data_IF_393361665887
#
_entry.id   IF_393361665887
#
_cell.length_a   1.000
_cell.length_b   1.000
_cell.length_c   1.000
_cell.angle_alpha   90.00
_cell.angle_beta   90.00
_cell.angle_gamma   90.00
#
_symmetry.space_group_name_H-M   'P 1'
#
loop_
_entity.id
_entity.type
_entity.pdbx_description
1 polymer ?
#
# COMPACT_ATOMS: atom_id res chain seq x y z
N UNK A 1 15.10 -14.81 35.74
CA UNK A 1 14.31 -14.21 34.60
C UNK A 1 14.31 -12.93 34.74
N UNK A 2 15.05 -12.77 33.27
CA UNK A 2 14.61 -11.44 33.11
C UNK A 2 13.69 -11.40 31.97
N UNK A 3 13.02 -10.21 31.78
CA UNK A 3 11.86 -10.28 31.43
C UNK A 3 12.10 -9.73 29.90
N UNK A 4 12.04 -10.98 29.10
CA UNK A 4 12.07 -10.53 27.62
C UNK A 4 10.70 -9.87 27.16
N UNK A 5 10.52 -8.83 27.06
CA UNK A 5 9.34 -8.23 26.59
C UNK A 5 8.96 -8.75 24.72
N UNK A 6 7.48 -8.73 25.16
CA UNK A 6 6.59 -8.91 24.23
C UNK A 6 7.22 -8.37 23.14
N UNK A 7 7.97 -8.11 22.18
CA UNK A 7 8.23 -7.40 21.25
C UNK A 7 8.01 -8.35 19.80
N UNK A 8 6.94 -7.34 19.25
CA UNK A 8 6.46 -8.47 18.00
C UNK A 8 7.42 -8.31 17.24
N UNK A 9 8.32 -9.69 16.62
CA UNK A 9 8.96 -9.54 15.67
C UNK A 9 9.22 -9.20 14.38
N UNK A 10 10.26 -7.97 14.33
CA UNK A 10 10.01 -7.23 12.94
C UNK A 10 9.96 -5.44 13.32
N UNK A 11 9.50 -5.18 14.70
CA UNK A 11 9.20 -3.74 14.76
C UNK A 11 10.25 -3.43 15.53
N UNK A 12 10.83 -2.04 15.90
CA UNK A 12 11.56 -1.30 16.69
C UNK A 12 10.72 -0.01 17.13
N UNK A 13 10.51 0.08 18.33
CA UNK A 13 10.20 1.64 18.84
C UNK A 13 11.43 3.13 18.23
N UNK A 14 12.42 2.58 17.81
CA UNK A 14 13.16 3.55 17.23
C UNK A 14 13.59 3.40 16.03
N UNK A 15 13.69 4.30 14.95
CA UNK A 15 14.39 4.11 13.93
C UNK A 15 15.75 3.77 14.04
N UNK A 16 16.21 2.41 13.62
CA UNK A 16 17.75 1.77 12.91
C UNK A 16 18.43 2.04 12.27
N UNK A 17 17.91 2.57 11.02
CA UNK A 17 18.16 2.88 9.62
C UNK A 17 17.25 4.17 9.43
N UNK A 18 18.90 5.13 9.38
CA UNK A 18 18.55 6.26 9.16
C UNK A 18 17.85 7.00 8.14
N UNK A 19 18.20 6.23 6.82
CA UNK A 19 17.53 7.03 5.72
C UNK A 19 17.85 5.49 4.57
N UNK A 20 17.12 5.67 3.13
CA UNK A 20 17.31 4.71 1.84
C UNK A 20 17.65 5.62 0.63
N UNK A 21 18.58 4.88 0.15
CA UNK A 21 19.09 5.61 -0.99
C UNK A 21 18.20 4.59 -1.79
N UNK A 22 16.94 4.99 -2.45
CA UNK A 22 16.44 4.45 -3.37
C UNK A 22 16.53 4.78 -5.52
N UNK A 23 17.67 4.11 -6.03
CA UNK A 23 17.87 4.31 -7.24
C UNK A 23 19.55 5.08 -6.63
N UNK A 24 19.73 5.86 -7.74
CA UNK A 24 20.53 6.83 -7.75
C UNK A 24 20.69 8.78 -7.28
N UNK A 25 19.15 8.47 -7.36
CA UNK A 25 18.76 10.13 -7.11
C UNK A 25 17.82 10.52 -6.00
N UNK A 26 17.04 9.27 -5.53
CA UNK A 26 16.22 9.20 -4.56
C UNK A 26 16.76 9.13 -2.69
N UNK A 27 17.04 10.02 -2.09
CA UNK A 27 16.93 9.35 -0.62
C UNK A 27 16.15 10.43 0.59
N UNK A 28 15.57 9.43 1.06
CA UNK A 28 14.73 10.10 1.97
C UNK A 28 14.84 9.18 3.62
N UNK A 29 14.75 9.73 4.84
CA UNK A 29 14.53 9.07 5.94
C UNK A 29 13.17 8.15 5.81
N UNK A 30 13.87 6.88 7.19
CA UNK A 30 13.00 5.73 7.06
C UNK A 30 11.57 6.54 8.01
N UNK A 31 10.42 5.99 8.15
CA UNK A 31 9.20 6.28 9.38
C UNK A 31 9.44 5.44 10.19
N UNK A 32 10.13 3.94 9.99
CA UNK A 32 9.86 2.97 11.62
C UNK A 32 11.35 2.30 11.67
N UNK A 33 11.21 2.09 12.61
CA UNK A 33 12.70 0.98 12.62
C UNK A 33 12.17 -0.29 12.19
N UNK A 34 13.27 -0.95 12.34
CA UNK A 34 12.83 -2.86 11.98
C UNK A 34 14.28 -3.47 11.98
N UNK A 35 14.21 -4.55 12.51
CA UNK A 35 15.08 -5.40 13.16
C UNK A 35 15.27 -6.44 12.01
N UNK A 36 14.29 -6.64 10.60
CA UNK A 36 14.05 -7.62 10.23
C UNK A 36 15.06 -7.82 8.83
N UNK A 37 16.17 -7.00 8.45
CA UNK A 37 16.83 -6.34 7.76
C UNK A 37 18.34 -7.02 8.10
N UNK A 38 18.63 -7.73 9.96
CA UNK A 38 19.73 -7.52 10.76
C UNK A 38 19.72 -9.02 11.50
N UNK A 39 20.90 -9.34 10.96
CA UNK A 39 21.07 -10.33 12.27
C UNK A 39 20.91 -9.77 13.62
N UNK A 40 20.43 -10.77 14.36
CA UNK A 40 20.30 -10.56 15.73
C UNK A 40 21.55 -10.42 16.72
N UNK A 41 22.60 -11.04 16.40
CA UNK A 41 23.80 -11.01 17.25
C UNK A 41 24.62 -9.52 16.44
N UNK A 42 24.62 -8.95 15.29
CA UNK A 42 25.75 -8.66 15.21
C UNK A 42 25.44 -7.30 14.66
N UNK A 43 23.90 -6.85 14.74
CA UNK A 43 23.22 -6.23 13.78
C UNK A 43 23.94 -5.20 12.38
N UNK A 44 24.32 -6.67 12.02
CA UNK A 44 24.71 -6.53 10.58
C UNK A 44 23.28 -6.69 9.58
N UNK A 45 23.41 -6.52 8.09
CA UNK A 45 22.49 -7.17 7.01
C UNK A 45 22.57 -8.57 7.33
N UNK A 46 21.77 -9.33 7.52
CA UNK A 46 22.02 -10.47 7.59
C UNK A 46 22.22 -11.72 6.05
N UNK A 47 22.18 -11.21 4.96
CA UNK A 47 22.64 -12.11 4.10
C UNK A 47 24.18 -11.69 3.98
N UNK A 48 24.66 -11.07 4.77
CA UNK A 48 26.22 -10.85 4.31
C UNK A 48 27.11 -11.99 5.43
N UNK A 49 27.66 -12.58 4.10
CA UNK A 49 28.40 -14.33 5.00
C UNK A 49 29.79 -13.20 5.51
N UNK A 50 29.78 -13.68 7.48
CA UNK A 50 31.09 -13.31 7.90
C UNK A 50 31.75 -13.73 7.68
N UNK A 51 32.83 -12.86 6.74
CA UNK A 51 34.41 -12.95 6.81
C UNK A 51 34.51 -12.14 8.00
N UNK A 52 35.39 -12.48 9.10
CA UNK A 52 35.12 -11.80 10.64
C UNK A 52 35.83 -10.27 10.12
N UNK A 53 35.40 -9.56 10.74
CA UNK A 53 35.72 -8.09 11.42
C UNK A 53 34.94 -7.63 12.13
N UNK A 54 34.90 -7.59 13.49
CA UNK A 54 34.42 -7.09 14.59
C UNK A 54 34.64 -5.73 14.49
N UNK A 55 34.02 -4.57 14.14
CA UNK A 55 34.74 -3.11 14.19
C UNK A 55 33.48 -2.65 14.81
N UNK A 56 33.54 -2.67 16.37
CA UNK A 56 32.69 -1.99 17.17
C UNK A 56 32.62 -0.90 17.28
N UNK A 57 32.29 0.20 16.98
CA UNK A 57 32.51 1.77 16.97
C UNK A 57 31.13 1.93 17.46
N UNK A 58 31.18 2.37 18.57
CA UNK A 58 30.39 2.68 19.88
C UNK A 58 29.60 3.51 19.88
N UNK A 59 29.88 4.57 18.25
CA UNK A 59 28.95 6.09 18.70
C UNK A 59 27.94 6.41 17.62
N UNK A 60 27.64 5.22 17.13
CA UNK A 60 26.49 5.76 15.69
C UNK A 60 24.81 5.72 16.73
N UNK A 61 24.37 6.84 16.26
CA UNK A 61 22.39 6.92 16.83
C UNK A 61 22.00 5.97 16.19
N UNK A 62 22.66 5.56 14.86
CA UNK A 62 21.58 4.05 14.32
C UNK A 62 22.63 3.02 13.81
N UNK A 63 22.24 1.76 13.97
CA UNK A 63 22.80 0.49 13.15
C UNK A 63 23.17 0.70 11.65
N UNK A 64 22.49 1.18 10.91
CA UNK A 64 22.27 1.68 9.44
C UNK A 64 22.57 3.30 9.28
N UNK A 65 23.16 3.85 8.37
CA UNK A 65 23.13 5.18 7.94
C UNK A 65 21.91 5.26 7.09
N UNK A 66 22.72 4.52 5.68
CA UNK A 66 22.15 3.73 4.86
C UNK A 66 21.41 2.89 4.09
N UNK A 67 20.67 2.55 4.02
CA UNK A 67 20.31 1.47 2.75
C UNK A 67 20.56 1.87 1.33
N UNK A 68 21.06 1.14 0.66
CA UNK A 68 21.24 1.23 -0.86
C UNK A 68 19.93 0.41 -1.19
N UNK A 69 18.87 1.00 -2.22
CA UNK A 69 17.76 -0.32 -2.61
C UNK A 69 17.91 0.23 -3.94
N UNK A 70 17.40 -0.94 -4.72
CA UNK A 70 17.41 -0.59 -6.28
C UNK A 70 16.17 -0.33 -6.43
N UNK A 71 15.86 0.68 -7.04
CA UNK A 71 14.50 1.26 -7.57
C UNK A 71 13.75 0.38 -8.24
N UNK A 72 13.99 -0.62 -8.84
CA UNK A 72 13.23 -1.36 -9.69
C UNK A 72 13.23 -3.11 -9.34
N UNK A 73 13.74 -3.51 -8.04
CA UNK A 73 13.83 -4.73 -7.94
C UNK A 73 13.73 -4.64 -6.63
N UNK A 74 13.82 -3.34 -5.62
CA UNK A 74 13.94 -3.20 -4.04
C UNK A 74 15.22 -4.05 -3.50
N UNK A 75 16.11 -5.03 -4.45
CA UNK A 75 17.13 -5.40 -4.20
C UNK A 75 17.74 -4.20 -3.11
N UNK A 76 18.16 -4.75 -1.76
CA UNK A 76 19.22 -3.95 -0.99
C UNK A 76 20.47 -4.08 -0.59
N UNK A 77 21.40 -3.02 0.05
CA UNK A 77 22.86 -3.74 0.34
C UNK A 77 23.21 -2.46 1.12
N UNK A 78 24.05 -2.64 1.89
CA UNK A 78 24.99 -1.30 2.47
C UNK A 78 25.99 -0.61 2.22
N UNK A 79 26.27 -1.31 0.95
CA UNK A 79 27.49 -0.85 -0.12
C UNK A 79 26.61 0.14 -1.33
N UNK A 80 27.52 1.26 -1.55
CA UNK A 80 26.79 2.00 -2.70
C UNK A 80 27.46 1.44 -3.95
N UNK A 81 28.71 0.70 -3.99
CA UNK A 81 29.27 0.32 -5.25
C UNK A 81 28.76 -1.08 -5.47
N UNK A 82 28.10 -1.64 -4.70
CA UNK A 82 27.24 -2.87 -5.02
C UNK A 82 25.83 -2.42 -5.23
N UNK A 83 25.04 -1.33 -5.58
CA UNK A 83 24.11 -0.43 -6.11
C UNK A 83 24.65 0.14 -7.24
N UNK A 84 25.55 0.82 -7.48
CA UNK A 84 26.21 1.04 -8.27
C UNK A 84 26.15 0.07 -9.85
N UNK A 85 26.62 -0.96 -9.54
CA UNK A 85 27.24 -2.70 -9.88
C UNK A 85 26.00 -3.10 -10.24
N UNK A 86 25.12 -2.76 -9.51
CA UNK A 86 23.43 -3.87 -10.16
C UNK A 86 22.66 -3.02 -10.69
N UNK A 87 22.43 -1.42 -10.51
CA UNK A 87 21.38 -0.91 -11.46
C UNK A 87 21.46 -0.75 -12.97
N UNK A 88 22.60 -1.03 -13.30
CA UNK A 88 22.48 -0.47 -14.84
C UNK A 88 21.79 -1.96 -15.35
N UNK A 89 22.36 -3.41 -14.65
CA UNK A 89 22.13 -4.77 -14.95
C UNK A 89 20.39 -5.33 -14.35
N UNK A 90 20.05 -4.88 -13.77
CA UNK A 90 18.73 -4.82 -13.34
C UNK A 90 17.94 -5.57 -14.00
N UNK A 91 17.11 -6.69 -14.04
CA UNK A 91 16.08 -7.22 -15.39
C UNK A 91 15.12 -6.29 -15.23
N UNK A 92 14.56 -6.01 -14.37
CA UNK A 92 13.56 -5.53 -14.30
C UNK A 92 13.66 -3.82 -14.19
N UNK A 93 14.61 -3.30 -14.56
CA UNK A 93 14.82 -2.08 -15.66
C UNK A 93 14.32 -1.86 -16.84
N UNK A 94 14.55 -3.02 -17.85
CA UNK A 94 14.28 -3.37 -18.68
C UNK A 94 12.93 -3.88 -18.87
N UNK A 95 12.17 -4.84 -17.78
CA UNK A 95 11.03 -5.84 -18.03
C UNK A 95 10.01 -5.49 -16.67
N UNK A 96 9.39 -4.60 -16.28
CA UNK A 96 8.52 -4.58 -14.88
C UNK A 96 7.98 -6.03 -15.02
N UNK A 97 8.22 -7.09 -13.22
CA UNK A 97 7.21 -7.70 -13.53
C UNK A 97 5.64 -7.74 -13.66
N UNK A 98 5.31 -8.90 -13.53
CA UNK A 98 3.69 -9.21 -13.51
C UNK A 98 3.06 -9.02 -14.79
N UNK A 99 1.63 -8.90 -14.56
CA UNK A 99 0.61 -9.11 -16.11
C UNK A 99 0.16 -7.56 -15.96
N UNK A 100 -0.16 -6.77 -17.16
CA UNK A 100 -0.63 -5.53 -17.15
C UNK A 100 -2.34 -5.81 -16.52
N UNK A 101 -3.42 -5.02 -15.55
CA UNK A 101 -3.97 -5.66 -15.06
C UNK A 101 -5.15 -3.94 -15.52
N UNK A 102 -4.79 -2.68 -15.24
CA UNK A 102 -5.11 -1.75 -16.12
C UNK A 102 -4.09 -0.86 -16.52
N UNK A 103 -4.59 -0.28 -17.64
CA UNK A 103 -3.43 0.93 -18.87
C UNK A 103 -4.18 1.90 -18.85
N UNK A 104 -4.30 2.96 -18.23
CA UNK A 104 -4.90 4.13 -18.73
C UNK A 104 -3.71 5.18 -19.42
N UNK A 105 -4.03 6.35 -20.06
CA UNK A 105 -3.02 7.66 -20.73
C UNK A 105 -2.06 7.65 -19.63
N UNK A 106 -2.06 7.27 -18.44
CA UNK A 106 -0.84 8.33 -17.28
C UNK A 106 0.02 6.69 -16.86
N UNK A 107 -1.14 5.73 -16.33
CA UNK A 107 -0.84 5.11 -15.59
C UNK A 107 -0.96 3.20 -15.74
N UNK A 108 -0.05 2.75 -15.38
CA UNK A 108 -0.17 1.26 -16.02
C UNK A 108 -0.19 0.57 -14.28
N UNK A 109 -0.89 -0.56 -14.06
CA UNK A 109 -1.04 -1.58 -12.96
C UNK A 109 -1.05 -3.01 -12.97
N UNK A 110 0.04 -3.67 -12.85
CA UNK A 110 0.76 -4.90 -12.95
C UNK A 110 0.17 -5.83 -11.96
N UNK A 111 -0.33 -6.85 -11.86
CA UNK A 111 -0.45 -8.02 -10.94
C UNK A 111 0.70 -8.45 -11.12
N UNK A 112 1.55 -8.97 -10.32
CA UNK A 112 2.84 -9.47 -9.92
C UNK A 112 2.63 -10.82 -8.61
N UNK A 113 2.40 -11.95 -9.13
CA UNK A 113 1.88 -12.84 -8.42
C UNK A 113 3.25 -13.39 -7.40
N UNK A 114 3.17 -13.62 -5.86
CA UNK A 114 4.07 -13.61 -4.81
C UNK A 114 5.02 -15.38 -5.25
N UNK A 115 3.79 -16.11 -5.73
CA UNK A 115 4.32 -17.38 -6.29
C UNK A 115 5.57 -17.62 -7.45
N UNK A 116 5.47 -16.41 -7.97
CA UNK A 116 6.02 -16.40 -9.51
C UNK A 116 7.33 -15.37 -9.03
N UNK A 117 7.21 -14.40 -8.51
CA UNK A 117 7.95 -13.62 -8.19
C UNK A 117 8.29 -13.10 -6.75
N UNK A 118 8.83 -14.52 -6.16
CA UNK A 118 8.97 -14.47 -4.83
C UNK A 118 10.23 -13.31 -3.80
N UNK A 119 11.38 -13.50 -4.69
CA UNK A 119 12.17 -12.63 -4.00
C UNK A 119 12.27 -10.95 -4.22
N UNK A 120 11.29 -10.71 -5.69
CA UNK A 120 11.36 -9.83 -5.36
C UNK A 120 9.74 -9.12 -4.33
N UNK A 121 8.77 -10.08 -4.47
CA UNK A 121 7.66 -9.18 -3.46
C UNK A 121 8.43 -9.30 -2.16
N UNK A 122 9.50 -9.87 -1.40
CA UNK A 122 10.00 -10.46 -0.18
C UNK A 122 11.15 -9.28 -0.08
N UNK A 123 11.56 -8.42 -0.96
CA UNK A 123 12.28 -6.93 -1.08
C UNK A 123 11.33 -5.73 -1.14
N UNK A 124 10.03 -6.11 -1.85
CA UNK A 124 9.15 -5.08 -1.05
C UNK A 124 8.35 -5.45 0.03
N UNK A 125 8.34 -6.31 0.22
CA UNK A 125 7.57 -6.30 1.56
C UNK A 125 8.71 -5.49 2.94
N UNK A 126 9.92 -5.98 2.60
CA UNK A 126 10.79 -5.21 3.33
C UNK A 126 11.12 -4.21 3.31
N UNK A 127 11.13 -3.14 2.06
CA UNK A 127 11.21 -2.03 1.87
C UNK A 127 10.06 -0.98 2.32
N UNK A 128 8.92 -1.86 2.17
CA UNK A 128 7.76 -1.46 2.91
C UNK A 128 7.68 -1.26 4.20
N UNK A 129 7.92 -2.07 5.31
CA UNK A 129 8.32 -2.35 6.58
C UNK A 129 8.89 -0.97 7.08
N UNK A 130 9.59 -0.57 6.01
CA UNK A 130 10.73 0.53 6.51
C UNK A 130 9.34 2.04 7.03
N UNK A 131 7.91 2.05 6.34
CA UNK A 131 7.42 2.65 5.96
C UNK A 131 5.68 2.73 6.62
N UNK A 132 5.70 1.34 6.76
CA UNK A 132 4.39 0.54 7.47
C UNK A 132 5.03 0.11 8.68
N UNK A 133 4.27 0.39 9.99
CA UNK A 133 4.51 -0.05 11.10
C UNK A 133 4.28 -1.69 11.33
N UNK A 134 3.06 -1.99 11.75
CA UNK A 134 2.21 -3.01 11.81
C UNK A 134 1.79 -4.40 10.30
N UNK A 135 3.27 -4.17 9.56
CA UNK A 135 3.06 -5.23 8.35
C UNK A 135 4.16 -6.13 8.97
N UNK A 136 3.29 -7.10 9.61
CA UNK A 136 3.73 -8.87 10.16
C UNK A 136 4.18 -9.12 9.00
N UNK A 137 3.43 -9.43 7.66
CA UNK A 137 3.94 -10.63 7.01
C UNK A 137 4.87 -9.96 5.79
N UNK A 138 6.38 -10.50 5.61
CA UNK A 138 7.16 -10.07 4.43
C UNK A 138 8.18 -11.45 4.14
N UNK A 139 8.22 -12.27 4.54
CA UNK A 139 8.75 -13.99 3.91
C UNK A 139 7.85 -14.63 3.00
N UNK A 140 6.45 -14.75 3.44
CA UNK A 140 5.55 -15.51 3.26
C UNK A 140 4.62 -15.22 2.28
N UNK A 141 5.44 -14.77 1.16
CA UNK A 141 4.78 -13.61 0.00
C UNK A 141 3.41 -14.96 -1.11
N UNK A 142 3.67 -15.99 -1.27
CA UNK A 142 3.41 -17.02 -1.86
C UNK A 142 1.74 -16.90 -2.13
N UNK A 143 0.71 -16.37 -0.24
CA UNK A 143 -0.37 -16.75 -0.53
C UNK A 143 -1.23 -15.29 -0.94
N UNK A 144 -0.13 -14.23 -1.65
CA UNK A 144 -0.49 -12.60 -2.09
C UNK A 144 0.05 -12.41 -3.35
N UNK A 145 -0.77 -12.00 -3.72
CA UNK A 145 -1.12 -10.83 -5.37
C UNK A 145 -0.34 -9.55 -5.31
N UNK A 146 0.62 -9.02 -5.66
CA UNK A 146 0.47 -7.41 -5.60
C UNK A 146 0.32 -6.60 -7.06
N UNK A 147 -0.48 -5.33 -6.49
CA UNK A 147 -1.15 -5.01 -7.30
C UNK A 147 0.29 -3.68 -7.95
N UNK A 148 0.99 -3.30 -8.61
CA UNK A 148 1.70 -2.30 -8.81
C UNK A 148 1.51 -1.13 -10.08
N UNK A 149 2.19 0.25 -9.85
CA UNK A 149 1.73 1.12 -9.89
C UNK A 149 2.73 1.61 -10.65
N UNK A 150 2.49 1.60 -11.82
CA UNK A 150 4.02 2.88 -12.51
C UNK A 150 3.06 3.56 -13.91
N UNK A 151 4.20 4.75 -13.79
CA UNK A 151 4.23 5.73 -14.62
C UNK A 151 4.61 5.21 -16.05
N UNK A 152 3.28 5.39 -17.46
CA UNK A 152 3.51 5.09 -18.33
C UNK A 152 4.92 5.54 -19.45
N UNK A 153 5.35 4.42 -19.68
CA UNK A 153 7.10 4.89 -20.73
C UNK A 153 8.10 4.65 -19.00
N UNK A 154 7.63 4.58 -18.16
CA UNK A 154 8.69 3.91 -16.59
C UNK A 154 8.86 2.58 -16.79
N UNK A 155 9.63 2.00 -15.73
CA UNK A 155 10.01 0.41 -14.81
C UNK A 155 9.59 0.88 -13.65
N UNK A 156 9.81 2.14 -13.16
CA UNK A 156 10.23 2.41 -11.64
C UNK A 156 8.92 2.19 -11.05
N UNK A 157 8.01 1.30 -10.02
CA UNK A 157 7.31 1.06 -9.30
C UNK A 157 7.00 2.53 -8.74
N UNK A 158 6.23 2.72 -8.64
CA UNK A 158 5.67 4.15 -7.90
C UNK A 158 5.08 3.92 -6.61
N UNK A 159 4.18 2.55 -6.03
CA UNK A 159 3.41 2.27 -5.23
C UNK A 159 2.81 0.99 -4.99
N UNK A 160 1.90 0.46 -4.47
CA UNK A 160 1.16 -1.21 -5.02
C UNK A 160 0.56 -1.12 -3.66
N UNK A 161 -0.61 -2.30 -3.87
CA UNK A 161 -1.60 -2.74 -3.06
C UNK A 161 -1.09 -4.46 -2.69
N UNK A 162 -1.03 -4.92 -1.57
CA UNK A 162 -1.18 -6.37 -2.28
C UNK A 162 -2.53 -6.99 -1.72
N UNK A 163 -3.44 -8.40 -1.98
CA UNK A 163 -4.45 -8.86 -1.50
C UNK A 163 -4.28 -10.05 -1.30
N UNK A 164 -4.66 -10.92 -0.64
CA UNK A 164 -4.49 -12.13 0.27
C UNK A 164 -5.95 -12.85 -0.82
N UNK A 165 -4.92 -14.07 -1.58
CA UNK A 165 -5.74 -14.82 -2.36
C UNK A 165 -7.02 -15.77 -1.59
N UNK A 166 -6.74 -15.85 -0.48
CA UNK A 166 -7.71 -16.42 0.48
C UNK A 166 -8.14 -15.89 1.53
N UNK A 167 -8.93 -15.09 1.19
CA UNK A 167 -8.99 -13.87 2.49
C UNK A 167 -11.03 -14.49 3.46
N UNK A 168 -10.02 -15.09 4.02
CA UNK A 168 -11.76 -15.29 4.82
C UNK A 168 -12.69 -13.98 5.32
N UNK A 169 -12.26 -13.17 5.20
CA UNK A 169 -12.71 -12.11 5.55
C UNK A 169 -13.67 -11.16 4.33
N UNK A 170 -12.65 -11.72 3.15
CA UNK A 170 -13.17 -11.31 2.06
C UNK A 170 -12.65 -9.47 1.70
N UNK A 171 -11.47 -9.39 2.34
CA UNK A 171 -10.92 -8.30 1.96
C UNK A 171 -10.12 -8.05 1.16
N UNK A 172 -10.32 -7.16 0.08
CA UNK A 172 -9.69 -6.32 -0.80
C UNK A 172 -8.72 -6.25 -1.09
N UNK A 173 -7.66 -5.41 0.36
CA UNK A 173 -6.51 -4.98 0.02
C UNK A 173 -6.14 -5.58 1.56
N UNK A 174 -4.91 -5.87 1.53
CA UNK A 174 -4.07 -6.36 3.05
C UNK A 174 -2.86 -4.70 3.52
N UNK A 175 -2.36 -4.64 2.55
CA UNK A 175 -1.36 -3.34 2.94
C UNK A 175 -1.46 -2.93 1.42
N UNK A 176 -1.33 -1.38 1.52
CA UNK A 176 -1.23 -0.48 0.48
C UNK A 176 -0.13 0.69 0.75
N UNK A 177 1.07 1.13 -0.03
CA UNK A 177 1.83 2.00 0.16
C UNK A 177 2.31 2.49 -0.94
N UNK A 178 2.07 3.97 -1.31
CA UNK A 178 2.95 4.82 -2.60
C UNK A 178 3.66 5.29 -1.83
N UNK A 179 5.32 4.95 -2.32
CA UNK A 179 6.63 5.30 -2.35
C UNK A 179 6.77 6.78 -1.45
N UNK A 180 7.28 6.79 -1.09
CA UNK A 180 7.84 8.29 -0.18
C UNK A 180 8.01 9.23 -1.36
N UNK A 181 9.08 9.11 -2.77
CA UNK A 181 9.00 9.94 -3.44
C UNK A 181 7.61 9.87 -4.70
N UNK A 182 6.96 9.49 -4.79
CA UNK A 182 5.57 9.74 -5.39
C UNK A 182 4.47 9.86 -5.00
N UNK A 183 4.65 10.35 -3.11
CA UNK A 183 3.35 10.86 -2.51
C UNK A 183 2.73 11.89 -3.34
N UNK A 184 1.55 12.30 -2.57
CA UNK A 184 0.80 13.83 -3.22
C UNK A 184 0.45 13.76 -4.80
N UNK A 185 0.55 12.64 -5.68
CA UNK A 185 0.45 12.10 -7.29
C UNK A 185 -1.36 11.20 -6.82
N UNK A 186 -2.05 11.55 -5.97
CA UNK A 186 -3.03 10.83 -6.21
C UNK A 186 -3.10 9.24 -6.40
N UNK A 187 -2.17 8.82 -6.72
CA UNK A 187 -1.74 7.41 -6.41
C UNK A 187 -1.90 6.42 -5.19
N UNK A 188 -1.73 6.98 -4.11
CA UNK A 188 -2.96 6.30 -3.00
C UNK A 188 -4.43 6.02 -3.68
N UNK A 189 -5.67 6.86 -3.86
CA UNK A 189 -6.71 6.92 -4.18
C UNK A 189 -6.44 6.05 -5.56
N UNK A 190 -6.18 5.98 -6.32
CA UNK A 190 -6.14 5.39 -7.84
C UNK A 190 -5.84 3.64 -7.29
N UNK A 191 -4.95 3.18 -6.28
CA UNK A 191 -5.21 1.94 -5.79
C UNK A 191 -5.99 1.43 -5.01
N UNK A 192 -6.54 2.46 -4.46
CA UNK A 192 -7.93 1.92 -3.27
C UNK A 192 -8.87 1.44 -4.61
N UNK A 193 -9.02 2.73 -5.85
CA UNK A 193 -9.91 2.45 -6.69
C UNK A 193 -10.13 1.33 -7.48
N UNK A 194 -8.73 1.02 -8.40
CA UNK A 194 -8.50 -0.38 -7.84
C UNK A 194 -8.86 -1.61 -7.22
N UNK A 195 -8.53 -1.64 -5.96
CA UNK A 195 -9.01 -2.92 -5.18
C UNK A 195 -10.62 -3.11 -5.19
N UNK A 196 -11.28 -1.73 -5.09
CA UNK A 196 -12.75 -1.84 -5.27
C UNK A 196 -13.22 -2.39 -6.77
N UNK A 197 -12.54 -1.76 -7.78
CA UNK A 197 -12.99 -2.49 -9.75
C UNK A 197 -12.45 -3.81 -9.41
N UNK A 198 -11.43 -4.75 -8.66
CA UNK A 198 -11.51 -5.53 -9.30
C UNK A 198 -12.29 -6.69 -8.16
N UNK A 199 -13.12 -5.67 -7.20
CA UNK A 199 -14.02 -6.37 -5.78
C UNK A 199 -15.36 -6.38 -6.89
N UNK A 200 -15.54 -5.28 -7.44
CA UNK A 200 -16.90 -5.33 -8.54
C UNK A 200 -16.70 -6.23 -9.52
N UNK A 201 -15.62 -6.75 -10.37
CA UNK A 201 -15.97 -7.21 -11.43
C UNK A 201 -15.78 -8.81 -10.98
N UNK A 202 -15.48 -9.09 -9.10
CA UNK A 202 -14.82 -10.80 -8.85
C UNK A 202 -16.65 -10.73 -7.99
N UNK A 203 -17.66 -9.54 -8.14
CA UNK A 203 -19.35 -9.80 -7.67
C UNK A 203 -19.03 -9.34 -5.98
N UNK A 204 -18.23 -8.69 -5.38
CA UNK A 204 -18.12 -8.74 -3.94
C UNK A 204 -18.12 -7.42 -3.35
N UNK A 205 -18.89 -7.65 -2.38
CA UNK A 205 -18.54 -6.36 -0.63
C UNK A 205 -17.43 -6.62 -0.27
N UNK A 206 -16.50 -5.88 -0.62
CA UNK A 206 -15.64 -5.57 0.37
C UNK A 206 -14.67 -4.51 1.11
N UNK A 207 -13.86 -4.61 1.42
CA UNK A 207 -12.91 -3.88 2.09
C UNK A 207 -11.36 -4.04 2.71
N UNK A 208 -10.78 -2.66 2.97
CA UNK A 208 -9.36 -3.44 3.69
C UNK A 208 -9.60 -4.18 5.09
N UNK A 209 -8.56 -5.02 5.04
CA UNK A 209 -8.32 -5.60 6.06
C UNK A 209 -7.97 -4.72 7.21
N UNK A 210 -8.65 -5.11 8.34
CA UNK A 210 -8.75 -4.24 9.63
C UNK A 210 -7.33 -5.15 10.94
N UNK A 211 -7.21 -3.85 12.17
CA UNK A 211 -6.92 -2.52 12.14
C UNK A 211 -6.30 -2.18 10.97
N UNK A 212 -7.13 -1.17 10.60
CA UNK A 212 -6.40 -0.07 9.45
C UNK A 212 -5.39 1.13 9.89
N UNK A 213 -3.70 1.22 9.64
CA UNK A 213 -3.00 2.34 10.20
C UNK A 213 -3.76 3.96 10.17
N UNK A 214 -3.30 4.62 11.07
CA UNK A 214 -3.97 5.88 11.50
C UNK A 214 -3.76 6.94 9.75
N UNK A 215 -2.81 6.56 9.14
CA UNK A 215 -2.81 7.08 7.52
C UNK A 215 -3.71 6.51 6.79
N UNK A 216 -3.60 5.07 6.98
CA UNK A 216 -4.54 3.97 6.53
C UNK A 216 -6.27 4.74 6.28
N UNK A 217 -6.74 4.50 8.08
CA UNK A 217 -8.16 4.88 8.21
C UNK A 217 -8.34 6.45 7.54
N UNK A 218 -7.44 7.53 7.70
CA UNK A 218 -7.61 8.81 7.01
C UNK A 218 -8.05 8.61 5.51
N UNK A 219 -6.90 8.23 4.93
CA UNK A 219 -6.98 7.87 3.50
C UNK A 219 -8.48 7.09 2.74
N UNK A 220 -8.81 5.56 3.62
CA UNK A 220 -10.17 5.17 3.22
C UNK A 220 -11.05 6.15 3.93
N UNK A 221 -11.22 7.01 4.81
CA UNK A 221 -12.49 7.69 5.20
C UNK A 221 -12.69 9.03 4.23
N UNK A 222 -11.54 9.48 3.46
CA UNK A 222 -11.63 10.60 2.07
C UNK A 222 -12.01 9.87 1.43
N UNK A 223 -11.73 8.04 0.67
CA UNK A 223 -11.74 7.86 -0.68
C UNK A 223 -13.31 7.28 -0.23
N UNK A 224 -13.74 6.81 0.67
CA UNK A 224 -15.55 6.47 0.72
C UNK A 224 -16.40 7.42 0.62
N UNK A 225 -15.53 8.46 1.56
CA UNK A 225 -16.78 9.80 1.42
C UNK A 225 -16.63 10.50 -0.20
N UNK A 226 -15.64 10.79 -0.68
CA UNK A 226 -15.63 10.95 -1.62
C UNK A 226 -16.48 10.06 -3.20
N UNK A 227 -16.47 8.99 -2.58
CA UNK A 227 -17.53 7.93 -3.67
C UNK A 227 -19.08 7.57 -3.48
N UNK A 228 -19.07 7.96 -1.85
CA UNK A 228 -20.38 8.12 -1.62
C UNK A 228 -21.19 9.25 -1.69
N UNK A 229 -20.35 10.69 -1.52
CA UNK A 229 -20.72 11.36 -2.57
C UNK A 229 -21.23 11.56 -3.94
N UNK A 230 -20.31 11.21 -4.48
CA UNK A 230 -20.47 11.08 -5.73
C UNK A 230 -21.97 9.97 -5.91
N UNK A 231 -22.15 9.34 -5.68
CA UNK A 231 -23.35 8.17 -5.88
C UNK A 231 -24.57 9.36 -5.91
N UNK A 232 -24.28 9.82 -4.27
CA UNK A 232 -25.27 10.60 -4.40
C UNK A 232 -26.12 11.71 -4.92
N UNK A 233 -24.73 12.03 -5.58
CA UNK A 233 -25.36 13.37 -6.52
C UNK A 233 -25.22 13.26 -7.77
N UNK A 234 -24.18 12.58 -8.47
CA UNK A 234 -24.21 12.11 -9.65
C UNK A 234 -24.48 11.04 -10.30
N UNK A 235 -24.16 9.95 -9.25
CA UNK A 235 -24.11 8.47 -9.85
C UNK A 235 -25.32 8.33 -9.82
N UNK A 236 -25.73 6.46 -9.34
CA UNK A 236 -26.77 5.64 -9.70
C UNK A 236 -27.94 5.85 -8.43
N UNK A 237 -27.62 7.07 -7.38
CA UNK A 237 -28.35 7.31 -5.92
C UNK A 237 -28.83 8.64 -6.59
N UNK A 238 -28.75 9.91 -6.93
CA UNK A 238 -28.61 10.85 -6.97
C UNK A 238 -30.51 11.37 -7.22
N UNK A 239 -31.41 9.87 -7.87
CA UNK A 239 -32.57 10.43 -8.08
C UNK A 239 -33.43 9.86 -7.07
N UNK A 240 -33.07 9.40 -5.97
CA UNK A 240 -33.36 8.56 -5.18
C UNK A 240 -33.95 9.68 -4.16
N UNK A 241 -35.12 9.31 -3.55
CA UNK A 241 -35.68 9.74 -2.39
C UNK A 241 -35.79 9.70 -1.36
N UNK A 242 -35.32 8.31 -1.10
CA UNK A 242 -34.61 7.44 -0.19
C UNK A 242 -33.70 6.76 -0.29
N UNK A 243 -32.56 6.75 0.35
CA UNK A 243 -31.51 6.30 0.26
C UNK A 243 -31.15 5.01 1.64
N UNK A 244 -30.70 3.76 1.49
CA UNK A 244 -30.33 3.09 2.24
C UNK A 244 -29.22 2.86 2.66
N UNK A 245 -28.80 2.13 3.82
CA UNK A 245 -27.33 1.38 3.74
C UNK A 245 -26.72 0.44 2.32
N UNK A 246 -27.70 -0.31 2.23
CA UNK A 246 -27.64 -1.16 1.25
C UNK A 246 -27.56 -0.86 0.09
N UNK A 247 -28.24 0.27 -0.48
CA UNK A 247 -28.27 0.86 -1.81
C UNK A 247 -26.75 1.58 -2.15
N UNK A 248 -26.34 1.98 -0.87
CA UNK A 248 -24.95 2.54 -0.71
C UNK A 248 -23.74 1.63 -1.35
N UNK A 249 -24.30 0.33 -0.53
CA UNK A 249 -23.39 -0.51 -0.76
C UNK A 249 -23.30 -1.45 -2.22
N UNK A 250 -24.46 -1.81 -2.52
CA UNK A 250 -24.79 -1.89 -4.30
C UNK A 250 -23.91 -1.41 -5.06
N UNK A 251 -23.90 -0.28 -4.89
CA UNK A 251 -23.40 0.67 -5.93
C UNK A 251 -21.66 0.55 -5.89
N UNK A 252 -21.28 0.79 -4.44
CA UNK A 252 -20.23 1.09 -3.91
C UNK A 252 -19.43 0.02 -4.05
N UNK A 253 -19.94 -1.18 -3.56
CA UNK A 253 -19.18 -2.49 -3.06
C UNK A 253 -18.65 -2.53 -1.88
N UNK A 254 -18.97 -1.38 -1.25
CA UNK A 254 -18.33 -1.36 0.16
C UNK A 254 -19.22 -1.97 0.96
N UNK A 255 -18.54 -2.48 2.50
CA UNK A 255 -19.30 -3.42 3.46
C UNK A 255 -20.16 -1.82 4.49
N UNK A 256 -21.02 -2.31 4.93
CA UNK A 256 -22.34 -1.57 5.58
C UNK A 256 -21.39 -1.01 6.68
N UNK A 257 -20.34 -2.16 7.59
CA UNK A 257 -19.59 -1.26 8.69
C UNK A 257 -18.99 -0.13 8.12
N UNK A 258 -18.08 -0.04 7.10
CA UNK A 258 -17.50 1.01 6.29
C UNK A 258 -18.41 2.05 6.09
N UNK A 259 -19.12 1.96 4.89
CA UNK A 259 -20.43 3.50 4.73
C UNK A 259 -20.77 3.57 6.21
N UNK A 260 -21.23 3.03 7.46
CA UNK A 260 -21.66 3.62 8.73
C UNK A 260 -20.43 4.12 9.32
N UNK A 261 -19.44 3.97 9.43
CA UNK A 261 -18.15 4.48 9.81
C UNK A 261 -17.86 5.98 9.26
N UNK A 262 -18.23 6.00 7.65
CA UNK A 262 -17.71 6.97 6.37
C UNK A 262 -19.29 8.33 6.87
N UNK A 263 -20.75 7.33 7.12
CA UNK A 263 -21.36 8.81 7.54
C UNK A 263 -21.62 9.24 8.77
N UNK A 264 -20.83 8.34 10.22
CA UNK A 264 -20.77 8.90 11.13
C UNK A 264 -19.55 9.99 11.10
N UNK A 265 -18.32 9.49 10.03
CA UNK A 265 -17.15 10.86 10.19
C UNK A 265 -17.87 11.87 9.32
N UNK A 266 -18.34 11.81 8.85
CA UNK A 266 -19.41 12.80 8.01
C UNK A 266 -20.68 13.81 8.90
N UNK A 267 -20.77 12.93 10.02
CA UNK A 267 -21.89 13.80 10.78
C UNK A 267 -23.21 13.71 9.71
N UNK A 268 -23.43 12.45 8.92
CA UNK A 268 -25.04 12.35 8.42
C UNK A 268 -25.41 11.05 8.07
N UNK A 269 -25.39 10.31 9.45
CA UNK A 269 -25.91 9.36 10.12
C UNK A 269 -26.57 9.82 11.91
N UNK A 270 -28.30 9.49 11.55
CA UNK A 270 -28.62 9.52 12.49
C UNK A 270 -28.84 8.33 13.43
N UNK A 271 -29.62 8.62 14.64
CA UNK A 271 -29.64 7.56 15.35
C UNK A 271 -30.37 6.23 15.40
N UNK A 272 -31.20 6.26 14.14
CA UNK A 272 -32.19 5.12 13.41
C UNK A 272 -31.30 4.81 12.03
N UNK A 273 -30.46 4.91 12.10
CA UNK A 273 -29.59 4.61 10.67
C UNK A 273 -30.13 5.51 9.59
N UNK A 274 -30.83 6.28 9.80
CA UNK A 274 -31.29 7.49 8.91
C UNK A 274 -29.99 8.30 8.56
N UNK A 275 -30.28 8.03 6.80
CA UNK A 275 -28.95 8.82 6.21
C UNK A 275 -29.61 10.77 5.74
N UNK A 276 -28.61 11.55 6.66
CA UNK A 276 -29.29 13.15 6.40
C UNK A 276 -28.39 13.85 4.90
N UNK A 277 -29.40 13.21 3.95
CA UNK A 277 -29.05 13.44 2.61
C UNK A 277 -28.63 15.43 2.31
N UNK A 278 -29.63 16.16 3.04
CA UNK A 278 -29.38 17.33 3.29
C UNK A 278 -27.86 17.62 3.91
N UNK A 279 -27.07 17.00 4.52
CA UNK A 279 -26.45 17.23 5.24
C UNK A 279 -25.00 17.38 4.51
N UNK A 280 -25.03 15.74 3.98
CA UNK A 280 -24.43 15.55 2.83
C UNK A 280 -23.89 16.10 1.88
N UNK A 281 -24.92 16.95 1.23
CA UNK A 281 -24.95 17.69 -0.24
C UNK A 281 -24.42 19.25 0.26
N UNK A 282 -24.26 19.85 1.57
CA UNK A 282 -23.72 20.66 1.73
C UNK A 282 -22.16 20.87 1.97
N UNK A 283 -21.77 19.25 1.85
CA UNK A 283 -20.61 19.24 2.11
C UNK A 283 -19.42 18.58 1.13
N UNK A 284 -20.22 18.08 0.03
CA UNK A 284 -20.06 18.11 -1.53
C UNK A 284 -18.89 19.72 -2.16
N UNK A 285 -19.85 20.29 -1.93
CA UNK A 285 -19.21 21.78 -2.87
C UNK A 285 -18.20 22.10 -2.55
N UNK A 286 -17.38 21.27 -1.94
CA UNK A 286 -15.51 22.03 -1.54
C UNK A 286 -14.55 20.43 -2.31
N UNK A 287 -15.18 19.49 -2.84
CA UNK A 287 -14.07 18.76 -3.19
C UNK A 287 -15.19 18.03 -4.67
N UNK A 288 -12.94 17.90 -5.86
CA UNK A 288 -13.94 17.45 -7.08
C UNK A 288 -13.65 15.95 -7.00
N UNK A 289 -14.90 15.59 -7.51
CA UNK A 289 -15.48 13.92 -6.90
C UNK A 289 -15.71 12.98 -8.09
N UNK A 290 -14.37 12.65 -8.99
CA UNK A 290 -14.68 11.46 -9.99
C UNK A 290 -14.15 10.08 -9.79
N UNK A 291 -14.21 9.00 -10.19
CA UNK A 291 -13.62 7.70 -9.94
C UNK A 291 -12.10 8.17 -10.99
N UNK A 292 -11.18 7.73 -10.47
CA UNK A 292 -10.04 7.81 -10.93
C UNK A 292 -9.57 6.33 -12.09
N UNK A 293 -10.24 5.36 -11.64
CA UNK A 293 -10.75 4.22 -12.59
C UNK A 293 -11.53 4.31 -13.79
N UNK A 294 -11.08 4.48 -14.99
CA UNK A 294 -12.22 3.80 -15.93
C UNK A 294 -12.18 2.69 -16.39
N UNK A 295 -12.97 2.41 -16.41
CA UNK A 295 -13.40 0.75 -17.13
C UNK A 295 -13.19 0.08 -18.31
N UNK A 296 -12.98 1.22 -19.12
CA UNK A 296 -12.61 1.02 -20.21
C UNK A 296 -10.99 0.55 -20.45
N UNK A 297 -10.25 0.70 -19.51
CA UNK A 297 -8.78 0.99 -19.13
C UNK A 297 -8.54 -0.81 -18.09
N UNK A 298 -9.36 -1.28 -17.52
CA UNK A 298 -9.48 -2.48 -16.74
C UNK A 298 -9.16 -3.77 -18.01
N UNK A 299 -8.68 -4.93 -17.96
CA UNK A 299 -7.98 -5.73 -18.20
C UNK A 299 -7.82 -6.81 -17.16
N UNK A 300 -8.90 -6.87 -16.38
CA UNK A 300 -8.97 -7.58 -15.57
C UNK A 300 -9.10 -9.44 -16.38
N UNK A 301 -9.68 -9.87 -16.98
CA UNK A 301 -9.43 -11.48 -17.42
C UNK A 301 -8.23 -12.26 -17.83
N UNK A 302 -7.87 -13.09 -17.55
CA UNK A 302 -6.31 -14.07 -17.24
C UNK A 302 -6.17 -14.53 -18.00
#
# INVERSE_FOLDING_TARGET
MTEEGDGLYGILNERNIKEVQFGIDKRFPTWYGSNVYFDSENKTLGYIEHEGTKNRDKTFQYWLNTLYVCEYCFKYTNKEESLAGHAPHCEFKKRPPGRIKYKSPDFTIRRVKGTKHRLFCQCLCLFTKLFLDNKSMYFKVDHYDFYIVYENNSTKPMGFFSKDLVSYFRNNLACVLVFPPYQRRQLGTLLLDFSYAISKFEGLISGPETPLSPFGLIGYLKYWSMKICWHLTEGELAKLERVTLENISAVTGFRIGDIITTLKYLGCLGGTNEIYLSVLKKKLNRNGLKSLINDEYLLLDD
#
